data_IF_348919987520
#
_entry.id   IF_348919987520
#
_cell.length_a   1.000
_cell.length_b   1.000
_cell.length_c   1.000
_cell.angle_alpha   90.00
_cell.angle_beta   90.00
_cell.angle_gamma   90.00
#
_symmetry.space_group_name_H-M   'P 1'
#
loop_
_entity.id
_entity.type
_entity.pdbx_description
1 polymer ?
#
# COMPACT_ATOMS: atom_id res chain seq x y z
N UNK A 1 -25.64 -24.04 -26.40
CA UNK A 1 -23.96 -23.68 -27.19
C UNK A 1 -24.05 -22.31 -26.59
N UNK A 2 -23.08 -21.97 -26.42
CA UNK A 2 -22.54 -21.01 -26.33
C UNK A 2 -22.59 -19.91 -26.89
N UNK A 3 -23.95 -18.82 -27.18
CA UNK A 3 -24.12 -17.90 -27.85
C UNK A 3 -23.64 -16.75 -27.69
N UNK A 4 -22.57 -16.27 -27.18
CA UNK A 4 -22.04 -15.01 -27.11
C UNK A 4 -20.78 -14.87 -28.05
N UNK A 5 -20.93 -13.87 -28.64
CA UNK A 5 -19.91 -13.61 -30.03
C UNK A 5 -19.13 -12.93 -29.46
N UNK A 6 -19.31 -12.15 -28.87
CA UNK A 6 -18.19 -11.13 -27.99
C UNK A 6 -18.19 -11.39 -26.58
N UNK A 7 -16.79 -11.27 -26.03
CA UNK A 7 -16.86 -11.87 -24.71
C UNK A 7 -15.71 -10.93 -23.78
N UNK A 8 -15.73 -10.05 -22.96
CA UNK A 8 -14.62 -9.58 -22.25
C UNK A 8 -13.57 -10.51 -21.82
N UNK A 9 -12.30 -10.39 -22.35
CA UNK A 9 -11.54 -11.59 -22.07
C UNK A 9 -10.74 -11.36 -20.56
N UNK A 10 -10.63 -11.38 -19.25
CA UNK A 10 -10.27 -11.47 -18.16
C UNK A 10 -9.02 -11.61 -18.01
N UNK A 11 -8.05 -10.84 -17.33
CA UNK A 11 -6.22 -11.26 -17.03
C UNK A 11 -6.68 -12.29 -16.08
N UNK A 12 -5.43 -13.09 -16.41
CA UNK A 12 -5.25 -14.32 -15.78
C UNK A 12 -3.64 -14.16 -14.64
N UNK A 13 -3.68 -15.31 -14.23
CA UNK A 13 -2.13 -15.20 -12.87
C UNK A 13 -0.79 -14.92 -14.28
N UNK A 14 -1.43 -15.69 -15.57
CA UNK A 14 0.06 -16.20 -16.55
C UNK A 14 -0.03 -15.11 -17.19
N UNK A 15 -0.97 -13.74 -17.49
CA UNK A 15 -0.74 -12.94 -18.05
C UNK A 15 -0.75 -11.59 -17.47
N UNK A 16 -1.37 -11.84 -15.87
CA UNK A 16 -0.41 -10.79 -15.29
C UNK A 16 1.22 -10.44 -14.85
N UNK A 17 1.42 -9.22 -15.72
CA UNK A 17 2.60 -8.68 -15.45
C UNK A 17 2.85 -7.91 -14.56
N UNK A 18 3.65 -8.51 -13.22
CA UNK A 18 3.83 -7.07 -12.21
C UNK A 18 5.52 -6.75 -11.95
N UNK A 19 5.59 -5.37 -12.51
CA UNK A 19 7.00 -4.25 -11.79
C UNK A 19 6.54 -4.40 -10.81
N UNK A 20 8.00 -3.53 -10.24
CA UNK A 20 8.49 -2.75 -9.10
C UNK A 20 8.93 -1.97 -9.48
N UNK A 21 7.91 -1.07 -8.38
CA UNK A 21 7.77 0.44 -8.07
C UNK A 21 8.29 0.64 -6.81
N UNK A 22 9.18 1.87 -6.97
CA UNK A 22 9.60 2.65 -5.93
C UNK A 22 9.02 3.94 -5.56
N UNK A 23 8.79 4.52 -4.37
CA UNK A 23 8.03 5.29 -3.79
C UNK A 23 8.88 6.02 -3.11
N UNK A 24 9.06 7.43 -2.96
CA UNK A 24 9.47 7.92 -2.30
C UNK A 24 8.31 8.79 -1.33
N UNK A 25 8.52 8.75 0.32
CA UNK A 25 7.45 9.09 1.14
C UNK A 25 8.11 10.49 2.10
N UNK A 26 9.25 11.08 1.60
CA UNK A 26 9.39 12.26 1.93
C UNK A 26 8.51 13.11 1.89
N UNK A 27 8.34 14.19 2.98
CA UNK A 27 6.98 15.38 2.96
C UNK A 27 5.82 15.30 1.94
N UNK A 28 5.45 13.48 1.76
CA UNK A 28 3.77 13.29 1.27
C UNK A 28 3.35 13.39 2.58
N UNK A 29 1.96 13.78 2.45
CA UNK A 29 0.94 13.68 2.92
C UNK A 29 0.55 12.22 2.79
N UNK A 30 0.56 11.52 3.91
CA UNK A 30 0.25 9.88 4.65
C UNK A 30 -0.96 9.78 3.94
N UNK A 31 -2.40 10.34 3.42
CA UNK A 31 -3.28 9.57 3.33
C UNK A 31 -3.31 9.78 1.64
N UNK A 32 -3.21 10.78 1.21
CA UNK A 32 -2.76 10.93 -0.12
C UNK A 32 -1.71 9.66 -0.71
N UNK A 33 -0.88 9.74 0.34
CA UNK A 33 0.51 8.91 -0.72
C UNK A 33 -0.23 7.12 -0.75
N UNK A 34 -0.79 7.13 0.72
CA UNK A 34 -1.23 5.67 0.91
C UNK A 34 -2.51 5.19 -0.27
N UNK A 35 -3.39 6.16 -0.30
CA UNK A 35 -4.22 5.97 -1.71
C UNK A 35 -4.04 6.07 -2.92
N UNK A 36 -3.15 6.52 -3.54
CA UNK A 36 -1.90 6.15 -4.48
C UNK A 36 -0.92 4.73 -4.57
N UNK A 37 -0.86 4.57 -3.66
CA UNK A 37 0.22 2.97 -2.94
C UNK A 37 -1.19 2.35 -3.59
N UNK A 38 -2.07 1.84 -2.92
CA UNK A 38 -3.03 0.82 -2.37
C UNK A 38 -3.41 0.91 -4.03
N UNK A 39 -4.01 1.58 -4.65
CA UNK A 39 -4.11 1.98 -6.31
C UNK A 39 -3.42 0.98 -7.32
N UNK A 40 -1.61 1.43 -6.77
CA UNK A 40 -0.76 0.74 -7.47
C UNK A 40 -0.77 -0.69 -7.18
N UNK A 41 -0.98 -1.20 -5.82
CA UNK A 41 -1.03 -2.29 -5.44
C UNK A 41 -2.38 -3.10 -5.99
N UNK A 42 -3.42 -2.43 -6.34
CA UNK A 42 -4.43 -3.20 -6.85
C UNK A 42 -4.69 -3.26 -8.01
N UNK A 43 -3.80 -2.54 -8.84
CA UNK A 43 -3.29 -2.65 -10.54
C UNK A 43 -4.77 -1.79 -10.78
N UNK A 44 -4.89 -1.10 -11.05
CA UNK A 44 -5.87 0.27 -11.34
C UNK A 44 -5.76 0.97 -12.61
N UNK A 45 -4.48 0.88 -12.40
CA UNK A 45 -3.23 2.13 -13.85
C UNK A 45 -3.26 0.93 -14.90
N UNK A 46 -3.46 -0.34 -14.76
CA UNK A 46 -3.18 -1.33 -15.72
C UNK A 46 -4.90 -1.36 -16.78
N UNK A 47 -4.39 -1.06 -17.82
CA UNK A 47 -6.10 -1.59 -18.38
C UNK A 47 -6.66 -2.94 -18.41
N UNK A 48 -5.67 -4.06 -18.16
CA UNK A 48 -6.26 -5.56 -18.10
C UNK A 48 -6.51 -5.61 -16.72
N UNK A 49 -6.72 -4.70 -16.12
CA UNK A 49 -7.69 -4.57 -14.54
C UNK A 49 -8.81 -5.74 -14.44
N UNK A 50 -8.47 -6.42 -13.38
CA UNK A 50 -9.26 -7.66 -13.35
C UNK A 50 -9.57 -8.11 -11.28
N UNK A 51 -10.84 -7.86 -11.18
CA UNK A 51 -11.26 -7.38 -10.06
C UNK A 51 -10.74 -8.94 -8.81
N UNK A 52 -11.12 -10.04 -9.72
CA UNK A 52 -10.72 -11.54 -8.87
C UNK A 52 -9.05 -11.66 -8.73
N UNK A 53 -8.87 -10.94 -9.60
CA UNK A 53 -7.00 -11.77 -9.81
C UNK A 53 -5.88 -10.48 -9.18
N UNK A 54 -4.83 -10.64 -9.26
CA UNK A 54 -3.83 -10.23 -8.34
C UNK A 54 -2.91 -9.46 -10.11
N UNK A 55 -3.30 -8.30 -10.16
CA UNK A 55 -3.02 -8.08 -11.50
C UNK A 55 -1.62 -6.27 -11.51
N UNK A 56 -1.54 -6.44 -9.48
CA UNK A 56 -0.89 -5.46 -9.63
C UNK A 56 0.24 -5.27 -9.29
N UNK A 57 1.29 -3.85 -8.91
CA UNK A 57 2.57 -4.19 -9.21
C UNK A 57 3.02 -4.22 -7.18
N UNK A 58 4.43 -4.28 -7.43
CA UNK A 58 5.50 -4.34 -6.13
C UNK A 58 5.63 -2.78 -5.95
N UNK A 59 4.95 -2.73 -4.85
CA UNK A 59 5.45 -1.29 -4.75
C UNK A 59 6.31 -1.47 -3.31
N UNK A 60 7.57 -0.08 -3.34
CA UNK A 60 8.55 -0.25 -2.36
C UNK A 60 8.51 1.30 -2.19
N UNK A 61 8.48 1.47 -0.52
CA UNK A 61 7.91 2.88 -0.26
C UNK A 61 9.38 2.89 0.71
N UNK A 62 9.97 3.92 0.12
CA UNK A 62 11.33 4.46 1.23
C UNK A 62 10.91 6.04 1.93
N UNK A 63 11.93 6.36 2.74
CA UNK A 63 11.94 7.11 3.33
C UNK A 63 10.71 7.22 4.15
N UNK A 64 10.01 6.12 5.18
CA UNK A 64 8.53 5.83 5.68
C UNK A 64 8.35 6.72 6.68
N UNK A 65 9.77 7.23 7.18
CA UNK A 65 9.68 8.18 8.84
C UNK A 65 9.63 9.54 8.28
N UNK A 66 9.85 9.82 7.16
CA UNK A 66 9.57 11.10 6.93
C UNK A 66 8.37 11.66 6.07
N UNK A 67 7.32 11.16 6.42
CA UNK A 67 5.53 11.05 6.02
C UNK A 67 5.12 12.26 6.92
N UNK A 68 4.61 12.61 6.24
CA UNK A 68 3.97 14.57 6.75
C UNK A 68 2.42 13.57 7.29
N UNK A 69 1.69 14.52 8.23
CA UNK A 69 0.72 14.38 8.84
C UNK A 69 0.25 15.92 8.60
N UNK A 70 -1.09 16.50 8.72
CA UNK A 70 -1.25 17.53 8.67
C UNK A 70 -2.38 18.07 9.67
N UNK A 71 -1.88 19.23 10.17
CA UNK A 71 -2.81 19.79 11.93
C UNK A 71 -2.25 18.68 12.71
N UNK A 72 -2.82 18.97 13.95
CA UNK A 72 -2.50 18.55 15.19
C UNK A 72 -2.86 16.70 14.86
N UNK A 73 -2.78 16.00 13.95
CA UNK A 73 -3.57 14.96 13.91
C UNK A 73 -1.64 13.98 14.54
N UNK A 74 -0.67 14.68 14.12
CA UNK A 74 0.38 13.93 14.98
C UNK A 74 0.26 13.35 16.65
N UNK A 75 -0.92 14.51 17.17
CA UNK A 75 -1.14 14.27 18.80
C UNK A 75 -2.09 13.78 18.96
N UNK A 76 -3.10 14.12 18.63
CA UNK A 76 -4.98 13.81 18.74
C UNK A 76 -4.88 12.94 18.19
N UNK A 77 -4.31 12.25 16.92
CA UNK A 77 -5.37 10.42 16.32
C UNK A 77 -4.61 9.38 17.50
N UNK A 78 -5.53 8.58 17.51
CA UNK A 78 -5.10 7.72 18.28
C UNK A 78 -5.67 6.56 17.50
N UNK A 79 -4.50 5.59 17.37
CA UNK A 79 -4.59 3.86 17.12
C UNK A 79 -4.80 3.11 18.59
N UNK A 80 -6.21 2.70 18.48
CA UNK A 80 -6.70 1.83 19.24
C UNK A 80 -6.64 0.40 18.79
N UNK A 81 -6.01 -0.61 19.76
CA UNK A 81 -5.88 -1.75 19.73
C UNK A 81 -6.71 -2.93 20.86
N UNK A 82 -6.92 -3.57 20.74
CA UNK A 82 -7.42 -5.04 21.65
C UNK A 82 -6.71 -6.26 21.68
N UNK A 83 -6.17 -6.06 23.01
CA UNK A 83 -5.35 -7.91 23.57
C UNK A 83 -6.28 -8.72 23.79
N UNK A 84 -7.86 -8.60 23.75
CA UNK A 84 -8.61 -9.74 23.60
C UNK A 84 -9.29 -10.17 25.24
N UNK A 85 -8.53 -9.86 26.11
CA UNK A 85 -8.79 -9.95 27.52
C UNK A 85 -9.40 -8.68 28.17
N UNK A 86 -10.46 -9.18 29.24
CA UNK A 86 -10.90 -7.81 30.16
C UNK A 86 -10.42 -6.79 30.25
N UNK A 87 -9.92 -5.43 30.03
CA UNK A 87 -8.89 -4.13 30.16
C UNK A 87 -7.79 -4.42 29.43
N UNK A 88 -8.24 -5.05 28.08
CA UNK A 88 -7.21 -5.17 27.45
C UNK A 88 -7.02 -3.72 26.05
N UNK A 89 -7.79 -2.93 26.40
CA UNK A 89 -7.85 -2.08 25.06
C UNK A 89 -6.19 -1.30 25.35
N UNK A 90 -5.64 -0.90 24.29
CA UNK A 90 -4.46 -0.48 24.57
C UNK A 90 -4.36 0.85 23.24
N UNK A 91 -4.04 1.97 23.64
CA UNK A 91 -3.93 2.91 22.58
C UNK A 91 -2.30 3.25 22.02
N UNK A 92 -2.07 4.23 20.91
CA UNK A 92 -0.63 4.54 20.86
C UNK A 92 -1.33 5.33 20.03
N UNK A 93 -0.30 6.92 20.02
CA UNK A 93 0.16 7.76 18.94
C UNK A 93 0.92 7.62 17.65
N UNK A 94 0.15 8.38 16.49
CA UNK A 94 1.23 8.50 15.77
C UNK A 94 2.45 8.53 16.01
N UNK A 95 3.23 9.29 17.21
CA UNK A 95 4.28 9.93 17.54
C UNK A 95 5.25 8.55 18.46
N UNK A 96 4.37 8.03 18.95
CA UNK A 96 4.92 6.79 19.95
C UNK A 96 5.22 5.88 18.52
N UNK A 97 3.97 5.51 17.25
CA UNK A 97 4.52 4.69 16.07
C UNK A 97 5.86 5.18 15.52
N UNK A 98 5.31 6.44 15.06
CA UNK A 98 7.15 6.60 14.47
C UNK A 98 8.30 6.85 15.33
N UNK A 99 8.30 6.78 16.40
CA UNK A 99 9.26 6.29 17.40
C UNK A 99 9.66 4.93 17.24
N UNK A 100 9.14 4.52 17.36
CA UNK A 100 9.60 2.67 17.31
C UNK A 100 9.55 2.05 16.43
N UNK A 101 8.70 2.11 14.99
CA UNK A 101 8.37 1.11 14.02
C UNK A 101 7.76 2.26 13.23
N UNK A 102 8.39 2.93 12.18
CA UNK A 102 8.07 4.17 11.81
C UNK A 102 7.29 3.53 10.15
N UNK A 103 7.75 2.48 9.93
CA UNK A 103 7.48 1.58 8.95
C UNK A 103 5.78 1.14 8.91
N UNK A 104 5.14 1.08 10.31
CA UNK A 104 4.15 0.58 10.43
C UNK A 104 3.04 1.48 9.75
N UNK A 105 3.03 3.03 10.22
CA UNK A 105 2.15 3.99 9.77
C UNK A 105 1.59 4.22 8.69
N UNK A 106 2.54 3.76 7.57
CA UNK A 106 2.11 3.98 6.03
C UNK A 106 1.64 2.04 5.66
N UNK A 107 2.02 1.32 6.75
CA UNK A 107 1.41 -0.03 6.39
C UNK A 107 -0.09 0.24 7.04
N UNK A 108 -0.28 0.25 8.01
CA UNK A 108 -1.72 0.42 8.61
C UNK A 108 -2.36 1.46 7.48
N UNK A 109 -1.54 2.32 7.28
CA UNK A 109 -2.77 3.29 5.94
C UNK A 109 -3.18 2.30 5.11
N UNK A 110 -1.96 1.78 4.07
CA UNK A 110 -2.62 1.02 2.99
C UNK A 110 -3.06 -0.02 3.53
N UNK A 111 -2.57 -0.74 4.18
CA UNK A 111 -4.06 -2.25 4.50
C UNK A 111 -5.06 -1.52 4.73
N UNK A 112 -5.32 -0.35 5.62
CA UNK A 112 -6.84 0.01 5.32
C UNK A 112 -7.57 0.27 4.57
N UNK A 113 -6.64 0.59 3.04
CA UNK A 113 -7.06 1.18 1.52
C UNK A 113 -7.10 -0.55 0.87
N UNK A 114 -7.05 -1.36 0.95
CA UNK A 114 -7.20 -2.17 0.17
C UNK A 114 -8.03 -3.17 1.01
N UNK A 115 -9.09 -4.05 -0.43
CA UNK A 115 -9.93 -5.01 -0.04
C UNK A 115 -9.64 -6.03 1.02
N UNK A 116 -10.42 -5.79 2.41
CA UNK A 116 -10.53 -6.90 3.28
C UNK A 116 -10.95 -8.43 3.26
N UNK A 117 -10.42 -9.13 2.28
CA UNK A 117 -10.27 -10.45 1.55
C UNK A 117 -9.06 -10.77 1.75
N UNK A 118 -9.22 -12.24 1.06
CA UNK A 118 -7.87 -13.20 0.93
C UNK A 118 -6.98 -12.56 0.10
N UNK A 119 -7.80 -11.98 -1.54
CA UNK A 119 -6.81 -11.35 -2.72
C UNK A 119 -5.97 -10.12 -2.13
N UNK A 120 -6.89 -9.05 -1.25
CA UNK A 120 -6.26 -8.13 -0.20
C UNK A 120 -5.10 -8.30 0.54
N UNK A 121 -5.09 -9.32 1.58
CA UNK A 121 -4.13 -9.95 2.24
C UNK A 121 -2.82 -10.60 1.17
N UNK A 122 -3.21 -10.73 0.09
CA UNK A 122 -1.93 -11.46 -0.55
C UNK A 122 -1.23 -9.57 -1.28
N UNK A 123 -2.70 -9.02 -1.91
CA UNK A 123 -2.03 -7.73 -2.56
C UNK A 123 -0.88 -6.95 -0.97
N UNK A 124 -1.47 -7.03 -0.16
CA UNK A 124 -0.56 -7.08 1.27
C UNK A 124 0.34 -7.03 1.14
N UNK A 125 1.22 -8.31 0.54
CA UNK A 125 2.49 -9.20 0.98
C UNK A 125 3.28 -8.49 -0.11
N UNK A 126 3.04 -7.46 -1.30
CA UNK A 126 3.76 -7.33 -2.56
C UNK A 126 3.57 -5.52 -1.87
N UNK A 127 3.67 -4.93 -0.83
CA UNK A 127 3.97 -4.24 -0.37
C UNK A 127 5.21 -3.81 0.61
N UNK A 128 6.36 -3.09 0.36
CA UNK A 128 7.63 -3.49 1.13
C UNK A 128 7.95 -1.31 1.65
N UNK A 129 7.47 -1.70 2.60
CA UNK A 129 8.05 -0.27 3.30
C UNK A 129 8.87 0.20 4.18
N UNK A 130 10.02 0.36 3.79
CA UNK A 130 11.48 0.77 4.05
C UNK A 130 11.80 2.00 4.56
N UNK A 131 12.42 2.34 5.85
CA UNK A 131 12.96 3.40 6.95
C UNK A 131 14.08 3.80 6.34
N UNK A 132 14.82 4.75 5.81
CA UNK A 132 15.52 5.26 4.85
C UNK A 132 15.27 5.15 3.75
N UNK A 133 16.31 5.73 2.66
CA UNK A 133 16.73 5.82 1.56
C UNK A 133 16.96 4.14 0.53
N UNK A 134 17.64 3.38 1.25
CA UNK A 134 18.21 2.16 0.29
C UNK A 134 17.15 1.12 0.85
N UNK A 135 17.04 0.66 -0.17
CA UNK A 135 16.17 -0.93 -0.01
C UNK A 135 16.77 -2.14 -0.61
N UNK A 136 16.50 -3.40 -0.34
CA UNK A 136 16.99 -4.59 -0.98
C UNK A 136 16.61 -4.96 -1.85
N UNK A 137 16.23 -4.23 -2.94
CA UNK A 137 15.43 -5.03 -3.95
C UNK A 137 15.82 -5.09 -5.50
N UNK A 138 17.46 -4.00 -5.21
CA UNK A 138 18.22 -3.68 -6.56
C UNK A 138 18.11 -4.66 -7.61
N UNK A 139 18.34 -5.73 -7.68
CA UNK A 139 18.20 -7.01 -8.35
C UNK A 139 16.38 -6.75 -9.16
N UNK A 140 16.04 -6.28 -8.55
CA UNK A 140 14.71 -6.22 -9.30
C UNK A 140 14.37 -5.34 -10.02
N UNK A 141 15.36 -4.47 -10.58
CA UNK A 141 15.46 -2.97 -11.25
C UNK A 141 14.06 -2.09 -11.26
N UNK A 142 13.69 -2.05 -9.81
CA UNK A 142 12.54 -1.44 -9.52
C UNK A 142 12.16 0.32 -10.91
N UNK A 143 11.08 0.79 -11.10
CA UNK A 143 11.49 1.84 -11.81
C UNK A 143 10.43 3.35 -10.44
N UNK A 144 11.29 4.28 -10.56
CA UNK A 144 10.91 5.08 -9.71
C UNK A 144 9.71 5.60 -10.27
N UNK A 145 9.09 6.12 -9.61
CA UNK A 145 7.44 6.75 -9.64
C UNK A 145 7.54 7.80 -8.83
N UNK A 146 7.06 9.11 -9.75
CA UNK A 146 6.12 10.46 -8.69
C UNK A 146 4.89 10.54 -8.44
N UNK A 147 4.67 10.13 -7.85
CA UNK A 147 3.23 10.29 -7.13
C UNK A 147 2.11 11.81 -7.61
N UNK A 148 2.63 12.59 -8.05
CA UNK A 148 2.23 14.11 -8.42
C UNK A 148 2.12 14.12 -9.72
N UNK A 149 2.45 13.04 -10.32
CA UNK A 149 2.78 12.91 -12.37
C UNK A 149 1.34 12.08 -12.32
N UNK A 150 0.78 11.20 -11.36
CA UNK A 150 -0.17 10.36 -11.53
C UNK A 150 -1.77 10.70 -11.13
N UNK A 151 -2.22 11.25 -12.13
CA UNK A 151 -3.95 11.47 -11.61
C UNK A 151 -4.48 10.73 -11.50
#
# INVERSE_FOLDING_TARGET
>A
MDTLSYKTVSANKATANKEWVVVDAENMVLGRLASVVAKMLRGKYKPNFTAHVDCGDNVIVINAEKVALTGKKMSDKVYVRHTGYPGGQRTQSPQDILAKYPERLVEKAVKGMLPKNKLGSALYRNLHVVVGAEHKFEAQKPKVVDLNTIK
#
